data_IF_711599340256
#
_entry.id   IF_711599340256
#
_cell.length_a   1.000
_cell.length_b   1.000
_cell.length_c   1.000
_cell.angle_alpha   90.00
_cell.angle_beta   90.00
_cell.angle_gamma   90.00
#
_symmetry.space_group_name_H-M   'P 1'
#
loop_
_entity.id
_entity.type
_entity.pdbx_description
1 polymer ?
#
# COMPACT_ATOMS: atom_id res chain seq x y z
N UNK A 1 43.38 -6.06 0.89
CA UNK A 1 42.49 -6.05 0.01
C UNK A 1 41.39 -6.66 0.92
N UNK A 2 40.59 -5.10 1.40
CA UNK A 2 39.48 -5.57 2.26
C UNK A 2 38.23 -5.73 1.36
N UNK A 3 37.71 -6.56 1.55
CA UNK A 3 36.20 -6.86 1.01
C UNK A 3 35.20 -5.94 1.43
N UNK A 4 34.85 -4.98 0.80
CA UNK A 4 33.69 -3.72 0.94
C UNK A 4 32.33 -4.74 0.84
N UNK A 5 31.95 -4.86 2.06
CA UNK A 5 31.21 -5.52 2.51
C UNK A 5 29.34 -4.58 1.34
N UNK A 6 28.65 -5.18 1.01
CA UNK A 6 27.82 -4.44 -0.05
C UNK A 6 26.77 -4.97 0.41
N UNK A 7 27.07 -4.57 2.01
CA UNK A 7 25.32 -4.50 2.35
C UNK A 7 25.05 -2.84 2.94
N UNK A 8 25.56 -2.23 2.87
CA UNK A 8 24.94 -0.59 3.27
C UNK A 8 25.12 0.29 1.52
N UNK A 9 24.14 0.02 1.13
CA UNK A 9 23.19 0.98 -0.25
C UNK A 9 22.51 1.37 0.94
N UNK A 10 23.15 3.34 0.84
CA UNK A 10 22.55 4.16 1.20
C UNK A 10 20.71 4.13 0.94
N UNK A 11 20.06 3.62 1.85
CA UNK A 11 18.61 4.02 1.91
C UNK A 11 18.16 4.75 1.16
N UNK A 12 17.85 5.38 0.11
CA UNK A 12 17.24 6.45 -0.60
C UNK A 12 15.52 6.82 -0.66
N UNK A 13 15.28 7.59 -0.50
CA UNK A 13 13.97 8.24 -0.13
C UNK A 13 12.97 7.79 -1.98
N UNK A 14 14.30 8.30 -2.50
CA UNK A 14 13.13 7.69 -4.21
C UNK A 14 12.66 6.19 -4.17
N UNK A 15 13.65 5.35 -3.55
CA UNK A 15 13.74 4.06 -2.96
C UNK A 15 11.95 3.54 -2.25
N UNK A 16 11.84 4.20 -0.86
CA UNK A 16 10.95 4.35 -0.70
C UNK A 16 9.41 4.55 -1.24
N UNK A 17 9.74 5.87 -2.23
CA UNK A 17 8.85 6.55 -2.74
C UNK A 17 8.37 5.33 -4.01
N UNK A 18 9.28 4.67 -4.52
CA UNK A 18 8.68 4.03 -5.67
C UNK A 18 8.18 2.49 -4.68
N UNK A 19 8.39 1.75 -3.81
CA UNK A 19 7.38 1.32 -2.96
C UNK A 19 6.53 1.23 -2.66
N UNK A 20 6.22 2.87 -1.92
CA UNK A 20 4.98 3.06 -1.61
C UNK A 20 3.79 3.57 -2.77
N UNK A 21 4.46 4.10 -4.41
CA UNK A 21 3.78 3.71 -5.45
C UNK A 21 3.13 2.69 -5.85
N UNK A 22 4.47 1.73 -6.24
CA UNK A 22 3.84 0.10 -6.65
C UNK A 22 3.31 -0.68 -5.95
N UNK A 23 2.96 -0.27 -4.38
CA UNK A 23 1.90 -0.75 -3.30
C UNK A 23 0.60 -0.28 -3.48
N UNK A 24 0.55 1.05 -3.94
CA UNK A 24 -0.51 1.99 -4.37
C UNK A 24 -1.17 1.23 -5.63
N UNK A 25 -0.07 0.97 -6.65
CA UNK A 25 -0.59 0.89 -7.74
C UNK A 25 -1.34 -0.53 -8.02
N UNK A 26 -1.02 -1.60 -7.13
CA UNK A 26 -1.04 -2.84 -6.87
C UNK A 26 -2.30 -3.04 -6.58
N UNK A 27 -2.85 -2.11 -4.99
CA UNK A 27 -4.11 -1.99 -4.41
C UNK A 27 -5.16 -1.38 -5.50
N UNK A 28 -4.78 -0.26 -6.31
CA UNK A 28 -5.31 -0.02 -7.57
C UNK A 28 -5.98 -1.16 -8.63
N UNK A 29 -5.16 -1.51 -8.77
CA UNK A 29 -4.98 -2.57 -10.00
C UNK A 29 -6.18 -3.94 -9.17
N UNK A 30 -5.64 -4.67 -8.15
CA UNK A 30 -6.65 -5.56 -7.73
C UNK A 30 -8.22 -4.75 -7.39
N UNK A 31 -8.23 -3.44 -7.29
CA UNK A 31 -9.74 -2.25 -7.33
C UNK A 31 -10.51 -2.61 -8.42
N UNK A 32 -9.42 -2.29 -9.66
CA UNK A 32 -9.70 -2.78 -11.29
C UNK A 32 -10.19 -4.02 -11.90
N UNK A 33 -9.99 -5.03 -11.07
CA UNK A 33 -9.99 -6.24 -12.17
C UNK A 33 -11.37 -6.53 -12.31
N UNK A 34 -12.76 -6.38 -11.37
CA UNK A 34 -14.33 -6.58 -11.71
C UNK A 34 -14.26 -5.87 -12.70
N UNK A 35 -14.17 -4.27 -12.93
CA UNK A 35 -14.51 -3.25 -14.18
C UNK A 35 -13.79 -4.23 -15.30
N UNK A 36 -12.60 -4.40 -15.24
CA UNK A 36 -12.39 -5.11 -16.81
C UNK A 36 -13.24 -6.03 -16.87
N UNK A 37 -13.21 -7.08 -16.23
CA UNK A 37 -13.92 -8.27 -16.99
C UNK A 37 -15.51 -8.10 -16.94
N UNK A 38 -16.32 -7.00 -16.27
CA UNK A 38 -17.47 -6.57 -16.53
C UNK A 38 -17.23 -6.23 -18.33
N UNK A 39 -16.14 -5.13 -18.66
CA UNK A 39 -15.62 -4.94 -20.49
C UNK A 39 -16.07 -5.95 -21.19
N UNK A 40 -16.03 -7.44 -21.37
CA UNK A 40 -16.26 -8.74 -21.77
C UNK A 40 -16.92 -9.77 -21.44
N UNK A 41 -17.58 -9.46 -20.47
CA UNK A 41 -18.59 -10.31 -19.97
C UNK A 41 -19.84 -10.53 -20.77
N UNK A 42 -20.24 -10.96 -21.41
CA UNK A 42 -21.99 -10.83 -21.57
C UNK A 42 -22.87 -11.57 -20.40
N UNK A 43 -22.56 -12.46 -19.74
CA UNK A 43 -23.64 -12.75 -18.61
C UNK A 43 -23.47 -12.03 -17.26
N UNK A 44 -24.15 -11.63 -16.63
CA UNK A 44 -24.09 -10.96 -15.73
C UNK A 44 -24.70 -11.42 -14.37
N UNK A 45 -24.84 -12.46 -14.38
CA UNK A 45 -24.92 -13.84 -13.10
C UNK A 45 -23.22 -13.70 -12.87
N UNK A 46 -22.73 -14.12 -13.82
CA UNK A 46 -21.01 -14.75 -12.98
C UNK A 46 -20.55 -13.44 -12.95
N UNK A 47 -20.51 -12.23 -13.32
CA UNK A 47 -20.13 -11.02 -13.08
C UNK A 47 -20.60 -10.57 -11.22
N UNK A 48 -21.87 -11.04 -11.05
CA UNK A 48 -22.41 -10.92 -10.08
C UNK A 48 -21.75 -11.56 -8.73
N UNK A 49 -21.90 -12.78 -8.52
CA UNK A 49 -20.92 -13.64 -8.16
C UNK A 49 -19.12 -13.62 -8.13
N UNK A 50 -18.46 -12.90 -9.43
CA UNK A 50 -17.19 -12.61 -9.47
C UNK A 50 -17.06 -11.35 -8.17
N UNK A 51 -17.99 -10.47 -8.76
CA UNK A 51 -17.74 -9.36 -7.45
C UNK A 51 -17.97 -9.24 -6.40
N UNK A 52 -18.75 -10.27 -6.23
CA UNK A 52 -18.91 -10.96 -4.45
C UNK A 52 -17.88 -11.32 -4.08
N UNK A 53 -17.34 -12.20 -4.59
CA UNK A 53 -16.22 -12.88 -4.32
C UNK A 53 -14.76 -12.33 -4.10
N UNK A 54 -14.90 -10.95 -4.81
CA UNK A 54 -13.34 -10.31 -5.31
C UNK A 54 -14.20 -9.06 -4.08
N UNK A 55 -15.06 -8.58 -3.65
CA UNK A 55 -15.23 -7.48 -2.50
C UNK A 55 -15.54 -8.41 -0.90
N UNK A 56 -14.93 -9.17 -0.62
CA UNK A 56 -14.88 -10.17 0.58
C UNK A 56 -13.69 -8.98 1.50
N UNK A 57 -15.02 -8.56 2.44
CA UNK A 57 -14.12 -7.66 4.06
C UNK A 57 -12.70 -8.49 3.91
N UNK A 58 -12.75 -9.76 4.17
CA UNK A 58 -11.64 -10.22 4.81
C UNK A 58 -10.42 -10.44 3.90
N UNK A 59 -10.86 -10.47 2.76
CA UNK A 59 -9.71 -10.42 1.17
C UNK A 59 -9.24 -9.44 1.31
N UNK A 60 -9.92 -7.74 1.13
CA UNK A 60 -9.74 -6.62 1.56
C UNK A 60 -8.84 -6.28 2.59
N UNK A 61 -9.05 -7.31 3.84
CA UNK A 61 -8.45 -6.92 5.49
C UNK A 61 -6.87 -7.90 4.77
N UNK A 62 -6.82 -8.54 4.14
CA UNK A 62 -5.59 -9.56 4.32
C UNK A 62 -4.57 -8.34 3.24
N UNK A 63 -5.14 -8.06 1.71
CA UNK A 63 -4.71 -7.44 1.22
C UNK A 63 -4.23 -5.83 1.59
N UNK A 64 -4.79 -5.27 1.95
CA UNK A 64 -4.26 -4.05 2.84
C UNK A 64 -3.02 -4.55 4.00
N UNK A 65 -3.82 -5.49 4.52
CA UNK A 65 -2.28 -5.61 6.07
C UNK A 65 -0.90 -6.34 5.56
N UNK A 66 -1.42 -6.95 4.22
CA UNK A 66 0.19 -7.12 3.34
C UNK A 66 0.77 -5.71 2.98
N UNK A 67 0.06 -4.80 2.14
CA UNK A 67 0.72 -3.42 2.03
C UNK A 67 1.30 -3.24 3.02
N UNK A 68 0.58 -2.30 4.30
CA UNK A 68 1.11 -1.90 5.25
C UNK A 68 2.43 -2.16 5.70
N UNK A 69 2.07 -4.34 5.72
CA UNK A 69 3.69 -4.51 6.20
C UNK A 69 4.45 -4.34 5.07
N UNK A 70 4.56 -4.40 3.25
CA UNK A 70 5.40 -3.99 2.38
C UNK A 70 5.68 -2.56 3.06
N UNK A 71 5.04 -1.43 2.96
CA UNK A 71 5.27 -0.81 3.15
C UNK A 71 6.06 -0.16 4.56
N UNK A 72 5.68 -0.49 5.74
CA UNK A 72 6.59 -0.57 6.90
C UNK A 72 7.53 -0.72 6.90
N UNK A 73 8.05 -2.07 6.14
CA UNK A 73 9.24 -3.47 5.94
C UNK A 73 10.40 -2.08 4.90
N UNK A 74 9.56 -1.98 3.99
CA UNK A 74 10.73 -1.93 2.89
C UNK A 74 10.71 -0.09 2.68
N UNK A 75 9.95 0.88 3.51
CA UNK A 75 10.03 2.22 2.68
C UNK A 75 9.78 2.77 4.31
N UNK A 76 8.52 2.79 5.23
CA UNK A 76 8.75 3.79 6.32
C UNK A 76 9.67 3.62 7.61
N UNK A 77 9.85 2.17 7.69
CA UNK A 77 11.12 1.96 8.96
C UNK A 77 12.37 2.41 8.65
N UNK A 78 13.17 2.27 6.87
CA UNK A 78 14.26 2.50 6.48
C UNK A 78 14.14 4.39 6.96
N UNK A 79 12.91 4.86 6.54
CA UNK A 79 13.31 6.67 6.71
C UNK A 79 13.38 6.74 8.41
N UNK A 80 12.82 6.37 8.75
CA UNK A 80 12.32 6.53 10.31
C UNK A 80 13.97 6.09 11.32
N UNK A 81 14.43 5.29 10.88
CA UNK A 81 15.47 4.68 11.62
C UNK A 81 17.28 5.05 10.91
N UNK A 82 17.72 6.05 11.65
CA UNK A 82 18.93 6.85 11.25
C UNK A 82 20.08 6.09 11.14
N UNK A 83 20.49 5.97 9.82
CA UNK A 83 21.15 4.95 9.11
C UNK A 83 22.59 5.36 9.55
N UNK A 84 22.90 5.98 10.05
CA UNK A 84 23.83 6.25 11.55
C UNK A 84 23.51 7.64 12.54
N UNK A 85 24.31 7.11 13.27
CA UNK A 85 24.18 8.26 14.39
C UNK A 85 24.86 9.43 14.41
N UNK A 86 25.26 9.66 13.00
CA UNK A 86 26.38 10.83 12.83
C UNK A 86 25.72 11.68 11.42
N UNK A 87 24.20 11.21 11.37
CA UNK A 87 22.97 11.23 10.40
C UNK A 87 22.20 12.22 10.97
N UNK A 88 22.42 12.19 12.31
CA UNK A 88 21.21 12.74 13.05
C UNK A 88 21.32 14.38 12.89
N UNK A 89 22.19 14.55 12.42
CA UNK A 89 23.09 15.86 12.30
C UNK A 89 23.18 16.71 10.93
N UNK A 90 22.84 15.74 9.79
CA UNK A 90 22.69 16.03 8.71
C UNK A 90 21.03 15.78 8.07
N UNK A 91 20.44 15.73 9.12
CA UNK A 91 18.77 15.50 8.49
C UNK A 91 17.64 16.51 7.94
N UNK A 92 18.30 17.41 7.00
CA UNK A 92 17.51 18.30 6.52
C UNK A 92 17.91 17.63 4.47
N UNK A 93 17.17 16.70 4.74
CA UNK A 93 16.67 15.92 3.56
C UNK A 93 14.90 15.96 3.21
N UNK A 94 14.66 17.24 2.90
CA UNK A 94 13.42 17.76 3.24
C UNK A 94 12.23 16.64 2.18
N UNK A 95 12.76 16.00 1.12
CA UNK A 95 12.18 14.66 0.49
C UNK A 95 12.37 13.58 1.46
N UNK A 96 12.98 12.91 2.23
CA UNK A 96 12.71 11.86 2.85
C UNK A 96 12.04 12.16 3.79
N UNK A 97 11.85 13.68 4.81
CA UNK A 97 10.94 13.95 5.76
C UNK A 97 9.49 13.81 4.68
N UNK A 98 9.03 14.55 3.76
CA UNK A 98 7.98 13.96 2.90
C UNK A 98 7.44 12.35 2.40
N UNK A 99 8.26 11.92 2.00
CA UNK A 99 7.75 10.46 1.42
C UNK A 99 7.74 9.40 2.79
N UNK A 100 8.57 10.14 4.01
CA UNK A 100 8.19 9.46 5.17
C UNK A 100 6.50 9.42 5.71
N UNK A 101 6.32 10.84 5.58
CA UNK A 101 4.87 11.51 5.64
C UNK A 101 3.91 10.91 5.08
N UNK A 102 3.97 11.02 3.58
CA UNK A 102 3.12 10.32 3.12
C UNK A 102 3.02 8.57 3.11
N UNK A 103 3.86 7.92 3.91
CA UNK A 103 4.36 6.52 4.11
C UNK A 103 3.23 6.23 5.40
N UNK A 104 3.62 7.43 6.55
CA UNK A 104 2.59 7.08 7.56
C UNK A 104 1.17 7.69 7.15
N UNK A 105 0.85 8.99 6.30
CA UNK A 105 -0.84 8.86 5.51
C UNK A 105 -1.40 7.19 5.79
N UNK A 106 -0.38 7.17 4.09
CA UNK A 106 -0.99 5.74 4.50
C UNK A 106 -1.44 4.46 4.74
N UNK A 107 -0.69 4.41 6.29
CA UNK A 107 -0.82 3.27 7.31
C UNK A 107 -1.75 4.67 7.78
N UNK A 108 -2.12 5.40 8.02
CA UNK A 108 -3.48 5.67 9.06
C UNK A 108 -4.37 5.63 8.04
N UNK A 109 -4.56 5.71 6.90
CA UNK A 109 -5.63 5.58 5.73
C UNK A 109 -6.13 4.30 5.43
N UNK A 110 -5.31 3.57 5.42
CA UNK A 110 -5.44 2.10 5.70
C UNK A 110 -6.13 1.28 6.93
N UNK A 111 -5.34 2.31 8.20
CA UNK A 111 -6.48 1.55 9.12
C UNK A 111 -7.90 2.03 9.37
N UNK A 112 -7.91 3.53 9.01
CA UNK A 112 -8.74 3.91 9.19
C UNK A 112 -10.29 3.38 7.76
N UNK A 113 -9.96 2.98 6.51
CA UNK A 113 -10.54 2.13 6.05
C UNK A 113 -10.88 0.70 6.10
N UNK A 114 -10.30 0.02 7.19
CA UNK A 114 -10.63 -1.05 7.98
C UNK A 114 -11.40 -0.67 8.86
N UNK A 115 -11.32 -0.26 10.14
CA UNK A 115 -12.23 0.22 10.95
C UNK A 115 -13.62 0.25 9.96
N UNK A 116 -14.02 1.63 9.31
CA UNK A 116 -14.76 1.64 8.80
C UNK A 116 -15.25 1.01 7.94
N UNK A 117 -14.73 -0.47 7.25
CA UNK A 117 -15.42 -1.83 6.80
C UNK A 117 -16.15 -2.68 7.85
N UNK A 118 -14.82 -2.91 8.89
CA UNK A 118 -15.39 -3.47 10.04
C UNK A 118 -16.65 -3.06 10.67
N UNK A 119 -16.63 -1.65 10.99
CA UNK A 119 -17.79 -1.23 11.33
C UNK A 119 -19.03 -1.92 10.98
N UNK A 120 -18.89 -1.84 9.51
CA UNK A 120 -20.00 -1.61 8.29
C UNK A 120 -20.19 -0.54 8.01
N UNK A 121 -19.66 0.54 8.31
CA UNK A 121 -19.78 1.71 8.06
C UNK A 121 -19.51 2.41 6.02
N UNK A 122 -19.11 1.33 5.62
CA UNK A 122 -18.16 0.96 4.43
C UNK A 122 -18.64 -0.08 3.71
N UNK A 123 -19.69 0.05 3.30
CA UNK A 123 -20.40 -0.90 2.02
C UNK A 123 -19.52 -1.58 1.28
N UNK A 124 -18.56 -2.75 1.31
CA UNK A 124 -18.22 -2.81 -0.33
C UNK A 124 -19.22 -3.72 -1.05
N UNK A 125 -20.26 -2.55 -1.47
CA UNK A 125 -21.70 -2.42 -2.23
C UNK A 125 -20.64 -2.58 -4.05
N UNK A 126 -20.85 -3.35 -4.83
CA UNK A 126 -20.81 -3.17 -6.01
C UNK A 126 -20.80 -1.75 -6.51
N UNK A 127 -19.69 -1.17 -7.31
CA UNK A 127 -19.69 0.08 -7.82
C UNK A 127 -20.90 0.45 -8.74
N UNK A 128 -22.01 0.31 -8.19
CA UNK A 128 -23.39 0.27 -9.40
C UNK A 128 -24.98 0.88 -8.58
N UNK A 129 -25.71 1.51 -8.15
CA UNK A 129 -27.11 1.02 -8.09
C UNK A 129 -27.77 0.20 -9.02
N UNK A 130 -28.37 -1.00 -8.71
CA UNK A 130 -29.67 -1.40 -9.23
C UNK A 130 -30.60 -0.29 -9.95
#
# INVERSE_FOLDING_TARGET
MEATPAFLQPHSAGRSLAVLLATCAVLWVWWQIPNWYRLGAADEATLAQLVHLWQQAWLLALLVTAANAVVLYRATLPLALPSSPASLLDTQSSLAGAVFWLCTFFHLASLLLLLLVGAGQLSLNPLWPS
#
